data_IF_826685768889
#
_entry.id   IF_826685768889
#
_cell.length_a   1.000
_cell.length_b   1.000
_cell.length_c   1.000
_cell.angle_alpha   90.00
_cell.angle_beta   90.00
_cell.angle_gamma   90.00
#
_symmetry.space_group_name_H-M   'P 1'
#
loop_
_entity.id
_entity.type
_entity.pdbx_description
1 polymer ?
#
# COMPACT_ATOMS: atom_id res chain seq x y z
N UNK A 1 -17.59 31.05 -16.88
CA UNK A 1 -16.74 30.53 -18.20
C UNK A 1 -16.39 29.07 -17.54
N UNK A 2 -17.00 28.40 -18.70
CA UNK A 2 -17.09 26.86 -18.31
C UNK A 2 -15.65 26.30 -17.98
N UNK A 3 -15.27 25.07 -17.28
CA UNK A 3 -13.81 25.18 -16.95
C UNK A 3 -12.94 23.70 -18.02
N UNK A 4 -14.22 23.36 -18.98
CA UNK A 4 -13.48 21.85 -19.05
C UNK A 4 -13.62 22.31 -20.91
N UNK A 5 -12.99 23.68 -21.71
CA UNK A 5 -12.79 24.08 -22.73
C UNK A 5 -11.71 22.99 -22.97
N UNK A 6 -10.84 23.01 -22.61
CA UNK A 6 -9.32 22.63 -23.36
C UNK A 6 -9.01 21.15 -22.52
N UNK A 7 -10.08 20.66 -22.60
CA UNK A 7 -9.56 18.68 -22.59
C UNK A 7 -8.96 18.26 -23.80
N UNK A 8 -7.86 18.38 -24.18
CA UNK A 8 -7.67 17.50 -25.49
C UNK A 8 -7.62 15.98 -25.51
N UNK A 9 -8.64 15.97 -26.33
CA UNK A 9 -9.33 14.46 -26.80
C UNK A 9 -8.97 14.16 -27.90
N UNK A 10 -7.69 13.25 -27.20
CA UNK A 10 -6.91 11.90 -28.75
C UNK A 10 -6.31 11.03 -27.69
N UNK A 11 -5.29 10.11 -28.62
CA UNK A 11 -4.73 9.43 -27.99
C UNK A 11 -3.47 9.53 -27.78
N UNK A 12 -2.76 9.43 -26.83
CA UNK A 12 -1.28 10.67 -26.48
C UNK A 12 -0.39 9.29 -27.12
N UNK A 13 0.60 10.29 -27.91
CA UNK A 13 1.69 9.92 -28.92
C UNK A 13 2.94 10.76 -28.26
N UNK A 14 4.02 9.99 -27.58
CA UNK A 14 4.97 10.55 -27.39
C UNK A 14 5.98 10.35 -28.30
N UNK A 15 7.10 11.22 -28.24
CA UNK A 15 8.03 11.50 -29.28
C UNK A 15 9.14 10.77 -28.42
N UNK A 16 9.68 9.69 -28.69
CA UNK A 16 10.75 8.85 -28.16
C UNK A 16 11.17 7.44 -28.62
N UNK A 17 11.83 6.29 -28.00
CA UNK A 17 11.00 5.31 -28.02
C UNK A 17 10.51 4.57 -27.34
N UNK A 18 9.63 3.73 -27.87
CA UNK A 18 8.83 3.20 -27.11
C UNK A 18 9.21 2.32 -25.66
N UNK A 19 8.54 2.33 -24.56
CA UNK A 19 8.29 1.98 -23.32
C UNK A 19 7.77 0.27 -23.85
N UNK A 20 8.74 -0.51 -23.76
CA UNK A 20 8.14 -2.16 -24.07
C UNK A 20 6.77 -2.26 -22.99
N UNK A 21 5.76 -2.00 -23.58
CA UNK A 21 4.18 -2.43 -22.78
C UNK A 21 4.08 -3.46 -24.02
N UNK A 22 3.94 -4.64 -23.00
CA UNK A 22 3.72 -6.34 -24.11
C UNK A 22 1.94 -5.48 -24.43
N UNK A 23 1.76 -5.71 -25.48
CA UNK A 23 0.85 -5.73 -26.42
C UNK A 23 0.08 -7.03 -26.51
N UNK A 24 -0.95 -7.17 -25.36
CA UNK A 24 -1.75 -8.11 -25.67
C UNK A 24 -2.68 -7.98 -26.58
N UNK A 25 -2.10 -8.73 -28.04
CA UNK A 25 -2.79 -8.08 -29.20
C UNK A 25 -3.89 -9.71 -29.24
N UNK A 26 -5.23 -9.35 -29.18
CA UNK A 26 -6.39 -9.55 -29.15
C UNK A 26 -5.88 -9.94 -30.71
N UNK A 27 -7.14 -11.47 -30.71
CA UNK A 27 -7.50 -12.04 -31.92
C UNK A 27 -6.39 -13.17 -32.77
N UNK A 28 -7.33 -14.45 -33.47
CA UNK A 28 -7.05 -15.43 -34.34
C UNK A 28 -5.59 -16.23 -34.47
N UNK A 29 -5.82 -17.34 -33.36
CA UNK A 29 -6.09 -18.50 -34.29
C UNK A 29 -5.67 -20.03 -33.50
N UNK A 30 -6.11 -20.83 -32.73
CA UNK A 30 -6.02 -22.08 -32.08
C UNK A 30 -6.03 -23.09 -33.94
N UNK A 31 -5.54 -24.29 -34.15
CA UNK A 31 -5.67 -25.23 -33.11
C UNK A 31 -4.05 -26.22 -32.76
N UNK A 32 -4.47 -26.68 -31.25
CA UNK A 32 -4.56 -27.91 -30.85
C UNK A 32 -3.04 -28.72 -31.51
N UNK A 33 -2.13 -29.29 -30.10
CA UNK A 33 -1.42 -30.17 -29.76
C UNK A 33 -1.58 -30.33 -28.47
N UNK A 34 -2.12 -31.71 -28.11
CA UNK A 34 -2.67 -32.30 -27.08
C UNK A 34 -1.18 -33.39 -26.82
N UNK A 35 -0.41 -32.91 -25.85
CA UNK A 35 0.61 -33.89 -24.64
C UNK A 35 0.99 -33.57 -23.29
N UNK A 36 -0.07 -34.57 -22.10
CA UNK A 36 -0.08 -35.12 -21.61
C UNK A 36 0.69 -34.33 -19.86
N UNK A 37 0.09 -34.25 -18.90
CA UNK A 37 -0.24 -34.66 -17.70
C UNK A 37 1.78 -34.32 -17.33
N UNK A 38 1.96 -33.87 -16.13
CA UNK A 38 2.10 -34.23 -14.62
C UNK A 38 1.58 -33.09 -13.75
N UNK A 39 1.16 -33.16 -12.58
CA UNK A 39 0.45 -32.94 -11.52
C UNK A 39 1.94 -32.05 -10.36
N UNK A 40 1.52 -30.77 -9.98
CA UNK A 40 2.33 -30.54 -9.07
C UNK A 40 1.45 -29.36 -8.55
N UNK A 41 0.79 -30.00 -7.15
CA UNK A 41 0.20 -29.12 -6.55
C UNK A 41 0.51 -28.83 -5.16
N UNK A 42 1.64 -27.78 -5.10
CA UNK A 42 2.00 -26.56 -4.09
C UNK A 42 2.59 -25.42 -4.38
N UNK A 43 2.09 -24.69 -4.48
CA UNK A 43 2.61 -22.94 -4.28
C UNK A 43 1.54 -22.18 -3.64
N UNK A 44 1.04 -22.64 -2.74
CA UNK A 44 -0.25 -21.54 -1.72
C UNK A 44 0.87 -21.61 -0.56
N UNK A 45 1.55 -21.04 -0.41
CA UNK A 45 1.79 -19.91 0.78
C UNK A 45 3.23 -18.90 0.51
N UNK A 46 2.65 -17.86 -0.58
CA UNK A 46 4.14 -16.94 -0.62
C UNK A 46 3.14 -15.87 -0.65
N UNK A 47 2.34 -15.47 0.37
CA UNK A 47 1.73 -14.18 0.94
C UNK A 47 1.80 -14.09 2.62
N UNK A 48 2.83 -13.89 3.10
CA UNK A 48 3.06 -13.61 3.99
C UNK A 48 4.76 -13.99 4.50
N UNK A 49 5.33 -13.30 3.87
CA UNK A 49 6.83 -12.78 4.42
C UNK A 49 6.76 -11.16 4.35
N UNK A 50 6.37 -10.55 5.81
CA UNK A 50 6.63 -9.11 6.06
C UNK A 50 7.93 -9.36 5.92
N UNK A 51 8.22 -8.19 4.69
CA UNK A 51 9.36 -7.60 4.59
C UNK A 51 10.35 -6.81 5.82
N UNK A 52 10.62 -8.26 6.79
CA UNK A 52 11.70 -7.06 7.59
C UNK A 52 12.71 -7.24 6.30
N UNK A 53 12.69 -5.95 6.17
CA UNK A 53 14.17 -5.31 5.13
C UNK A 53 15.25 -5.38 6.89
N UNK A 54 16.03 -6.68 6.55
CA UNK A 54 17.10 -6.99 7.14
C UNK A 54 18.00 -6.08 6.79
N UNK A 55 17.74 -4.84 6.61
CA UNK A 55 18.75 -2.99 6.73
C UNK A 55 19.90 -3.41 7.76
N UNK A 56 20.14 -4.46 7.85
CA UNK A 56 21.52 -4.59 8.71
C UNK A 56 22.75 -3.75 7.80
N UNK A 57 22.33 -2.46 8.09
CA UNK A 57 23.28 -1.18 7.50
C UNK A 57 24.22 -1.08 8.73
N UNK A 58 25.21 -1.84 8.57
CA UNK A 58 26.92 -1.78 9.58
C UNK A 58 26.78 -0.07 9.67
N UNK A 59 26.32 -0.04 11.31
CA UNK A 59 26.22 1.11 12.02
C UNK A 59 28.01 1.65 11.64
N UNK A 60 28.33 2.67 10.75
CA UNK A 60 29.25 2.61 10.82
C UNK A 60 29.91 3.78 9.68
N UNK A 61 29.02 4.54 8.97
CA UNK A 61 29.55 5.70 8.08
C UNK A 61 28.26 5.93 7.63
N UNK A 62 27.30 6.61 8.42
CA UNK A 62 25.69 7.27 7.66
C UNK A 62 25.55 8.62 8.58
N UNK A 63 26.36 9.37 9.07
CA UNK A 63 26.34 10.66 9.31
C UNK A 63 26.32 12.02 8.31
N UNK A 64 26.64 11.75 7.50
CA UNK A 64 26.65 12.54 6.68
C UNK A 64 25.50 12.47 5.24
N UNK A 65 25.18 11.15 4.85
CA UNK A 65 24.48 11.05 3.82
C UNK A 65 22.80 11.38 4.17
N UNK A 66 22.24 11.04 5.50
CA UNK A 66 21.02 11.04 5.93
C UNK A 66 20.73 12.61 6.16
N UNK A 67 21.69 13.64 6.60
CA UNK A 67 21.22 15.07 6.61
C UNK A 67 21.40 15.52 5.40
N UNK A 68 22.30 15.24 4.11
CA UNK A 68 22.14 15.52 2.68
C UNK A 68 20.78 14.99 2.24
N UNK A 69 19.78 14.54 2.44
CA UNK A 69 18.59 13.66 2.07
C UNK A 69 17.80 15.19 2.42
N UNK A 70 17.92 15.67 3.96
CA UNK A 70 17.22 16.56 4.51
C UNK A 70 17.35 18.14 3.91
N UNK A 71 18.38 18.10 3.96
CA UNK A 71 19.08 19.28 2.96
C UNK A 71 18.42 19.52 1.63
N UNK A 72 17.80 18.58 1.21
CA UNK A 72 17.73 18.70 -0.54
C UNK A 72 15.26 18.31 -0.84
N UNK A 73 14.93 18.86 0.81
CA UNK A 73 13.69 18.45 1.13
C UNK A 73 13.14 20.36 0.76
N UNK A 74 12.12 20.06 0.21
CA UNK A 74 11.59 21.42 -0.04
C UNK A 74 10.86 21.70 1.29
N UNK A 75 10.57 22.85 1.56
CA UNK A 75 9.77 23.20 3.08
C UNK A 75 8.48 22.72 3.57
N UNK A 76 7.55 22.09 2.39
CA UNK A 76 6.82 21.51 2.59
C UNK A 76 6.79 20.04 3.33
N UNK A 77 7.88 19.34 2.63
CA UNK A 77 8.15 18.15 3.06
C UNK A 77 8.87 17.92 4.16
N UNK A 78 9.76 18.72 4.67
CA UNK A 78 10.08 19.19 6.01
C UNK A 78 8.81 19.19 6.47
N UNK A 79 8.34 20.30 6.86
CA UNK A 79 7.02 20.31 7.99
C UNK A 79 6.26 18.99 8.20
N UNK A 80 5.98 18.28 6.91
CA UNK A 80 5.49 16.83 6.68
C UNK A 80 5.95 16.06 7.51
N UNK A 81 7.51 15.51 7.34
CA UNK A 81 8.52 15.01 8.22
C UNK A 81 8.38 14.67 9.75
N UNK A 82 8.58 16.32 10.35
CA UNK A 82 8.47 16.73 11.16
C UNK A 82 7.16 16.16 12.11
N UNK A 83 5.67 16.69 11.60
CA UNK A 83 4.80 16.32 11.79
C UNK A 83 4.30 14.72 11.78
N UNK A 84 4.95 14.13 10.83
CA UNK A 84 4.92 12.38 10.77
C UNK A 84 5.64 11.88 12.14
N UNK A 85 6.51 12.26 12.12
CA UNK A 85 7.51 12.51 13.27
C UNK A 85 6.97 12.37 14.93
N UNK A 86 6.27 13.61 15.29
CA UNK A 86 5.38 13.77 15.87
C UNK A 86 4.18 12.75 16.02
N UNK A 87 3.76 12.68 15.49
CA UNK A 87 2.45 11.46 15.26
C UNK A 87 3.07 10.18 15.66
N UNK A 88 4.27 9.82 14.95
CA UNK A 88 5.06 8.33 15.59
C UNK A 88 5.26 8.20 16.88
N UNK A 89 6.08 9.39 17.21
CA UNK A 89 6.39 9.10 18.56
C UNK A 89 4.82 9.36 19.65
N UNK A 90 3.92 9.64 19.30
CA UNK A 90 2.62 9.64 20.08
C UNK A 90 1.70 8.53 20.21
N UNK A 91 2.02 8.00 18.52
CA UNK A 91 1.48 6.66 18.12
C UNK A 91 2.18 5.40 19.11
N UNK A 92 3.85 5.17 18.82
CA UNK A 92 4.34 4.23 19.98
C UNK A 92 4.89 4.78 21.33
N UNK A 93 4.36 5.72 22.45
CA UNK A 93 3.94 5.98 23.37
C UNK A 93 2.65 4.89 23.51
N UNK A 94 2.01 5.31 23.12
CA UNK A 94 0.29 4.80 23.09
C UNK A 94 0.52 3.20 22.60
N UNK A 95 1.38 2.44 21.96
CA UNK A 95 1.17 1.28 21.89
C UNK A 95 2.54 0.11 22.69
N UNK A 96 3.42 1.44 23.49
CA UNK A 96 3.94 0.73 24.26
C UNK A 96 3.23 0.63 25.55
N UNK A 97 2.89 1.54 25.87
CA UNK A 97 1.27 1.23 27.10
C UNK A 97 0.69 0.05 27.41
N UNK A 98 0.24 -0.15 25.93
CA UNK A 98 -0.39 -1.47 26.00
C UNK A 98 0.01 -3.30 25.52
N UNK A 99 0.01 -3.88 26.72
CA UNK A 99 0.23 -5.73 26.07
C UNK A 99 -0.51 -5.35 24.71
N UNK A 100 0.19 -7.22 23.84
CA UNK A 100 -0.56 -7.68 23.14
C UNK A 100 -2.15 -8.26 23.89
N UNK A 101 -1.84 -9.33 25.39
CA UNK A 101 -2.88 -9.61 25.46
C UNK A 101 -3.91 -8.02 25.80
N UNK A 102 -3.16 -6.99 26.27
CA UNK A 102 -4.51 -6.06 26.64
C UNK A 102 -5.26 -5.79 25.27
N UNK A 103 -4.98 -5.28 24.40
CA UNK A 103 -4.93 -5.23 23.03
C UNK A 103 -6.09 -5.89 22.36
N UNK A 104 -6.34 -7.49 22.89
CA UNK A 104 -6.69 -8.50 22.07
C UNK A 104 -8.21 -8.17 23.31
N UNK A 105 -7.96 -7.90 24.59
CA UNK A 105 -8.91 -8.23 25.39
C UNK A 105 -9.95 -6.82 24.97
N UNK A 106 -9.15 -5.68 24.92
CA UNK A 106 -10.04 -4.50 24.25
C UNK A 106 -10.60 -4.90 22.95
N UNK A 107 -9.75 -5.10 21.66
CA UNK A 107 -10.64 -5.59 20.44
C UNK A 107 -11.57 -6.17 20.78
N UNK A 108 -11.19 -7.46 21.99
CA UNK A 108 -13.07 -8.26 22.27
C UNK A 108 -14.16 -8.04 22.88
N UNK A 109 -13.55 -6.65 23.50
CA UNK A 109 -14.50 -6.30 24.34
C UNK A 109 -15.74 -5.07 23.30
N UNK A 110 -14.66 -4.81 22.61
CA UNK A 110 -15.35 -3.56 21.65
C UNK A 110 -16.15 -4.13 20.37
N UNK A 111 -15.62 -5.68 20.15
CA UNK A 111 -16.33 -6.48 19.42
C UNK A 111 -17.76 -6.83 20.01
N UNK A 112 -17.99 -7.16 21.26
CA UNK A 112 -18.85 -7.35 21.98
C UNK A 112 -19.97 -6.41 22.31
N UNK A 113 -19.49 -4.73 22.19
CA UNK A 113 -20.42 -3.57 22.48
C UNK A 113 -20.80 -3.24 21.19
N UNK A 114 -20.40 -3.53 19.76
CA UNK A 114 -20.95 -3.57 18.93
C UNK A 114 -22.13 -4.03 18.10
N UNK A 115 -23.56 -2.97 17.96
CA UNK A 115 -24.17 -2.96 17.39
C UNK A 115 -24.21 -4.36 16.07
N UNK A 116 -25.18 -5.25 16.55
CA UNK A 116 -25.61 -6.39 15.38
C UNK A 116 -26.18 -5.41 14.33
N UNK A 117 -27.12 -4.49 14.48
CA UNK A 117 -28.44 -4.01 13.18
C UNK A 117 -27.35 -2.34 13.12
N UNK A 118 -27.45 -2.24 12.08
CA UNK A 118 -26.77 -1.01 12.02
C UNK A 118 -27.83 -0.02 10.83
N UNK A 119 -29.46 -1.27 11.43
CA UNK A 119 -30.56 0.00 10.67
C UNK A 119 -31.66 0.69 11.82
N UNK A 120 -31.51 1.45 10.97
CA UNK A 120 -32.86 2.34 12.05
C UNK A 120 -34.40 1.04 12.06
N UNK A 121 -34.77 0.78 13.17
CA UNK A 121 -35.87 0.07 13.35
C UNK A 121 -36.94 1.28 12.64
N UNK A 122 -37.75 0.59 11.81
CA UNK A 122 -38.86 1.19 11.06
C UNK A 122 -40.04 2.01 12.09
N UNK A 123 -39.59 3.14 12.37
CA UNK A 123 -41.32 3.50 13.35
C UNK A 123 -42.02 3.86 11.91
N UNK A 124 -43.21 2.88 12.93
CA UNK A 124 -44.31 2.96 12.57
C UNK A 124 -45.31 4.55 12.56
N UNK A 125 -46.73 4.66 11.81
CA UNK A 125 -47.56 6.37 11.98
C UNK A 125 -47.92 6.34 12.93
#
# INVERSE_FOLDING_TARGET
>A
MSSYQNVAGGRLRLKGKPLHVFKAKAEAADPISKKKRKKHKHRENRRLSTDTTDDNHEAGKDGDEATAFEDHLTPAERKFLEQTRQLELQRLAKMATKSHHDRIQEFNRYLANLTEHYDIPKVGP
#
